data_IF_125454454391
#
_entry.id   IF_125454454391
#
_cell.length_a   1.000
_cell.length_b   1.000
_cell.length_c   1.000
_cell.angle_alpha   90.00
_cell.angle_beta   90.00
_cell.angle_gamma   90.00
#
_symmetry.space_group_name_H-M   'P 1'
#
loop_
_entity.id
_entity.type
_entity.pdbx_description
1 polymer ?
#
# COMPACT_ATOMS: atom_id res chain seq x y z
N UNK A 1 4.95 -10.32 2.41
CA UNK A 1 6.90 -10.37 3.09
C UNK A 1 6.52 -9.68 4.33
N UNK A 2 6.31 -8.72 4.59
CA UNK A 2 5.85 -8.02 6.12
C UNK A 2 5.03 -8.79 7.12
N UNK A 3 3.92 -8.85 6.64
CA UNK A 3 2.81 -9.65 7.22
C UNK A 3 3.36 -11.58 7.96
N UNK A 4 4.19 -11.60 6.99
CA UNK A 4 4.37 -13.12 7.30
C UNK A 4 4.96 -12.66 8.48
N UNK A 5 6.63 -11.52 8.65
CA UNK A 5 7.57 -11.72 9.75
C UNK A 5 6.79 -11.02 10.95
N UNK A 6 5.88 -10.29 11.10
CA UNK A 6 5.06 -10.18 11.93
C UNK A 6 3.84 -9.70 12.45
N UNK A 7 3.21 -10.44 11.13
CA UNK A 7 1.25 -10.62 11.63
C UNK A 7 0.89 -9.58 11.17
N UNK A 8 1.36 -8.82 10.84
CA UNK A 8 0.26 -7.15 10.60
C UNK A 8 0.49 -6.21 9.47
N UNK A 9 -0.20 -5.67 8.34
CA UNK A 9 0.00 -4.89 7.11
C UNK A 9 1.41 -3.36 7.61
N UNK A 10 1.70 -3.44 6.76
CA UNK A 10 2.84 -2.18 6.96
C UNK A 10 2.27 -1.01 7.14
N UNK A 11 0.88 -0.63 6.44
CA UNK A 11 0.07 0.37 6.28
C UNK A 11 -1.03 -0.06 7.12
N UNK A 12 -0.63 0.47 8.64
CA UNK A 12 -2.10 0.01 9.32
C UNK A 12 -2.61 1.47 9.94
N UNK A 13 -3.20 1.50 10.73
CA UNK A 13 -3.87 2.42 11.41
C UNK A 13 -5.05 1.96 12.54
N UNK A 14 -4.74 1.71 14.00
CA UNK A 14 -5.38 1.35 15.08
C UNK A 14 -6.99 1.95 14.91
N UNK A 15 -6.86 3.19 14.61
CA UNK A 15 -8.39 4.21 14.80
C UNK A 15 -8.75 4.30 13.67
N UNK A 16 -8.34 4.40 12.32
CA UNK A 16 -9.12 4.87 11.31
C UNK A 16 -9.54 3.36 10.22
N UNK A 17 -10.78 4.03 9.99
CA UNK A 17 -11.42 3.27 8.76
C UNK A 17 -10.53 2.37 7.72
N UNK A 18 -10.46 1.11 6.92
CA UNK A 18 -10.02 0.63 5.98
C UNK A 18 -9.70 1.81 4.84
N UNK A 19 -8.51 2.13 4.55
CA UNK A 19 -8.09 3.49 3.55
C UNK A 19 -9.01 4.45 3.91
N UNK A 20 -8.67 5.11 5.57
CA UNK A 20 -8.39 6.29 5.61
C UNK A 20 -7.79 7.31 4.58
N UNK A 21 -8.09 8.28 5.09
CA UNK A 21 -7.15 9.80 4.30
C UNK A 21 -5.22 9.12 4.17
N UNK A 22 -5.33 8.98 6.00
CA UNK A 22 -4.46 8.85 6.32
C UNK A 22 -3.58 7.61 6.11
N UNK A 23 -4.03 6.34 5.74
CA UNK A 23 -3.42 5.45 5.08
C UNK A 23 -3.05 5.39 3.46
N UNK A 24 -4.02 6.45 2.78
CA UNK A 24 -3.36 6.67 1.64
C UNK A 24 -2.31 7.17 1.52
N UNK A 25 -2.12 8.59 2.61
CA UNK A 25 -0.80 9.33 2.57
C UNK A 25 0.46 8.80 2.79
N UNK A 26 0.25 7.41 4.10
CA UNK A 26 1.69 6.68 4.19
C UNK A 26 2.10 6.15 2.87
N UNK A 27 0.56 5.47 2.18
CA UNK A 27 1.09 4.73 1.47
C UNK A 27 1.99 5.53 0.32
N UNK A 28 1.11 6.38 0.07
CA UNK A 28 2.25 7.66 -1.14
C UNK A 28 2.91 7.81 -0.51
N UNK A 29 3.32 7.83 0.40
CA UNK A 29 4.87 8.50 0.94
C UNK A 29 5.80 7.41 1.77
N UNK A 30 5.18 6.40 1.26
CA UNK A 30 5.93 5.07 1.94
C UNK A 30 6.19 4.66 3.13
N UNK A 31 5.15 5.79 4.13
CA UNK A 31 5.91 5.72 5.52
C UNK A 31 5.17 4.78 6.18
N UNK A 32 5.91 3.46 6.96
CA UNK A 32 5.74 1.98 7.50
C UNK A 32 7.42 2.02 8.38
N UNK A 33 6.88 2.02 9.86
CA UNK A 33 8.20 0.94 10.51
C UNK A 33 8.33 -0.47 10.48
N UNK A 34 9.38 -0.78 11.71
CA UNK A 34 9.80 -1.65 11.89
C UNK A 34 9.66 -1.95 13.66
N UNK A 35 8.51 -1.82 14.40
CA UNK A 35 8.55 -1.71 15.92
C UNK A 35 9.59 -2.99 16.51
N UNK A 36 10.40 -2.36 17.01
CA UNK A 36 11.13 -3.26 17.61
C UNK A 36 10.73 -4.66 18.49
N UNK A 37 9.31 -4.39 19.18
CA UNK A 37 8.72 -5.28 20.21
C UNK A 37 8.29 -6.82 19.20
N UNK A 38 7.75 -6.65 17.35
CA UNK A 38 7.89 -7.69 16.56
C UNK A 38 9.46 -8.06 15.87
N UNK A 39 10.43 -6.57 15.31
CA UNK A 39 10.45 -6.67 14.70
C UNK A 39 12.70 -6.99 15.30
N UNK A 40 12.83 -6.93 16.73
CA UNK A 40 14.45 -6.93 17.04
C UNK A 40 14.77 -8.25 16.66
N UNK A 41 14.35 -9.67 16.37
CA UNK A 41 14.71 -10.82 16.20
C UNK A 41 14.71 -10.62 14.70
N UNK A 42 14.08 -10.11 13.84
CA UNK A 42 14.33 -9.93 11.95
C UNK A 42 15.86 -9.70 11.71
N UNK A 43 16.35 -10.03 10.98
CA UNK A 43 17.38 -9.51 10.18
C UNK A 43 17.70 -8.49 9.19
N UNK A 44 18.42 -7.63 9.16
CA UNK A 44 18.40 -6.40 8.85
C UNK A 44 18.32 -6.86 7.41
N UNK A 45 18.98 -7.53 6.79
CA UNK A 45 18.71 -8.65 5.12
C UNK A 45 17.36 -8.52 4.44
N UNK A 46 16.09 -9.08 5.77
CA UNK A 46 15.19 -9.38 5.39
C UNK A 46 14.32 -7.69 5.34
N UNK A 47 14.87 -6.78 6.75
CA UNK A 47 14.36 -5.67 6.47
C UNK A 47 14.58 -4.29 5.58
N UNK A 48 16.19 -4.49 5.35
CA UNK A 48 16.12 -4.07 4.11
C UNK A 48 15.37 -4.04 2.19
N UNK A 49 15.40 -5.15 2.26
CA UNK A 49 14.34 -6.42 1.03
C UNK A 49 13.36 -5.82 1.11
N UNK A 50 12.45 -5.49 2.01
CA UNK A 50 11.39 -5.35 2.33
C UNK A 50 10.75 -3.93 1.86
N UNK A 51 12.17 -3.02 2.63
CA UNK A 51 12.07 -1.35 1.97
C UNK A 51 12.33 -1.41 0.67
N UNK A 52 13.27 -2.07 -0.09
CA UNK A 52 13.43 -2.66 -1.39
C UNK A 52 11.92 -2.28 -2.22
N UNK A 53 10.82 -3.05 -1.81
CA UNK A 53 9.91 -4.03 -2.33
C UNK A 53 8.97 -2.93 -2.42
N UNK A 54 9.17 -2.45 -1.25
CA UNK A 54 7.75 -1.17 -0.90
C UNK A 54 8.24 0.26 -1.25
N UNK A 55 9.21 0.27 -1.99
CA UNK A 55 9.33 1.73 -3.17
C UNK A 55 8.33 1.93 -4.05
N UNK A 56 8.15 3.68 -3.49
CA UNK A 56 7.12 4.28 -4.00
C UNK A 56 6.76 4.73 -5.58
N UNK A 57 7.73 4.99 -5.62
CA UNK A 57 8.56 5.15 -7.35
C UNK A 57 8.61 4.04 -8.35
N UNK A 58 7.82 3.47 -8.82
CA UNK A 58 7.79 2.48 -9.26
C UNK A 58 8.95 1.65 -10.16
N UNK A 59 9.48 3.17 -11.01
CA UNK A 59 11.04 3.14 -11.93
C UNK A 59 11.87 2.78 -10.74
N UNK A 60 12.02 3.08 -9.74
CA UNK A 60 12.93 2.59 -9.08
C UNK A 60 12.70 1.68 -7.94
N UNK A 61 11.35 0.76 -8.06
CA UNK A 61 11.15 -0.57 -7.31
C UNK A 61 12.16 -1.72 -8.44
N UNK A 62 12.85 -2.58 -7.84
CA UNK A 62 13.69 -3.68 -8.10
C UNK A 62 12.90 -4.13 -9.21
N UNK A 63 13.70 -5.17 -9.87
CA UNK A 63 12.76 -6.01 -10.83
C UNK A 63 12.81 -7.53 -9.73
N UNK A 64 11.94 -8.21 -10.16
CA UNK A 64 11.93 -9.39 -9.50
C UNK A 64 13.03 -10.35 -9.29
N UNK A 65 13.91 -10.39 -10.60
CA UNK A 65 15.09 -11.46 -10.88
C UNK A 65 16.20 -10.55 -9.21
N UNK A 66 16.26 -9.23 -9.28
CA UNK A 66 16.74 -8.50 -8.41
C UNK A 66 16.58 -8.78 -6.96
N UNK A 67 15.35 -8.92 -6.96
CA UNK A 67 14.88 -10.03 -5.70
C UNK A 67 14.82 -10.91 -4.69
N UNK A 68 15.18 -11.93 -6.32
CA UNK A 68 15.66 -13.01 -6.05
C UNK A 68 17.12 -13.72 -5.94
N UNK A 69 17.88 -12.37 -6.17
CA UNK A 69 19.24 -12.46 -6.08
C UNK A 69 19.65 -12.04 -4.55
N UNK A 70 18.92 -11.22 -3.90
CA UNK A 70 18.97 -10.76 -2.71
C UNK A 70 19.45 -11.92 -1.45
N UNK A 71 20.27 -12.02 -0.40
CA UNK A 71 21.25 -12.62 -0.08
C UNK A 71 20.33 -12.96 0.86
N UNK A 72 19.44 -12.33 1.45
CA UNK A 72 18.43 -13.10 2.51
C UNK A 72 16.96 -13.96 1.45
N UNK A 73 17.56 -14.07 0.07
CA UNK A 73 16.42 -15.01 -0.95
C UNK A 73 17.02 -16.07 -1.26
N UNK A 74 18.65 -15.89 -1.26
CA UNK A 74 19.24 -16.08 -1.79
C UNK A 74 19.79 -18.01 -1.16
N UNK A 75 19.78 -17.36 0.21
CA UNK A 75 20.74 -18.00 1.42
C UNK A 75 19.68 -18.44 2.63
N UNK A 76 18.51 -18.44 1.72
CA UNK A 76 16.76 -18.82 2.68
C UNK A 76 17.59 -20.27 3.51
N UNK A 77 18.18 -21.30 3.64
CA UNK A 77 18.50 -22.10 4.12
C UNK A 77 19.45 -22.17 5.15
N UNK A 78 20.31 -21.16 5.03
CA UNK A 78 21.36 -20.53 5.82
C UNK A 78 20.60 -19.97 7.56
N UNK A 79 19.32 -19.34 7.12
CA UNK A 79 18.70 -18.34 8.27
C UNK A 79 18.33 -19.15 9.34
N UNK A 80 18.40 -18.39 10.60
CA UNK A 80 18.30 -19.07 11.31
C UNK A 80 16.57 -19.42 12.17
N UNK A 81 16.06 -20.80 12.32
CA UNK A 81 14.31 -20.80 12.61
C UNK A 81 14.48 -19.64 14.14
N UNK A 82 14.30 -18.62 13.62
CA UNK A 82 14.39 -17.97 14.83
C UNK A 82 12.82 -17.81 14.92
N UNK A 83 12.12 -17.86 15.79
CA UNK A 83 10.31 -18.03 16.31
C UNK A 83 9.88 -16.78 15.99
N UNK A 84 8.82 -16.69 14.80
CA UNK A 84 8.05 -15.28 14.93
C UNK A 84 6.82 -14.86 15.41
N UNK A 85 6.38 -14.21 16.24
CA UNK A 85 5.08 -13.72 16.42
C UNK A 85 3.62 -13.57 15.43
N UNK A 86 4.31 -14.18 14.31
CA UNK A 86 3.16 -13.80 13.42
C UNK A 86 1.74 -14.53 13.58
N UNK A 87 1.67 -15.83 14.22
CA UNK A 87 0.49 -16.43 14.06
C UNK A 87 -0.33 -16.25 15.62
N UNK A 88 0.35 -15.86 16.49
CA UNK A 88 -0.01 -15.22 17.74
C UNK A 88 -0.79 -13.98 17.25
N UNK A 89 -0.28 -12.89 16.77
CA UNK A 89 -0.93 -11.75 16.21
C UNK A 89 -2.19 -11.78 15.06
N UNK A 90 -2.00 -12.69 14.26
CA UNK A 90 -3.01 -13.08 13.37
C UNK A 90 -4.03 -13.40 14.03
N UNK A 91 -3.77 -14.78 15.26
CA UNK A 91 -5.46 -14.80 16.43
C UNK A 91 -6.00 -13.65 16.42
N UNK A 92 -5.24 -12.74 17.27
CA UNK A 92 -5.13 -11.75 18.23
C UNK A 92 -6.01 -10.94 17.73
N UNK A 93 -5.79 -10.85 15.92
CA UNK A 93 -6.18 -9.15 14.98
C UNK A 93 -7.42 -10.41 14.10
N UNK A 94 -8.08 -11.89 14.51
CA UNK A 94 -8.60 -12.83 13.50
C UNK A 94 -9.93 -11.94 13.23
N UNK A 95 -10.79 -11.11 14.12
CA UNK A 95 -11.70 -10.55 14.16
C UNK A 95 -12.25 -9.28 13.09
N UNK A 96 -10.86 -8.29 12.60
CA UNK A 96 -10.41 -7.38 11.88
C UNK A 96 -9.63 -7.98 10.66
N UNK A 97 -9.27 -9.28 10.32
CA UNK A 97 -8.98 -9.91 9.05
C UNK A 97 -9.55 -9.31 7.86
N UNK A 98 -10.65 -9.55 8.04
CA UNK A 98 -12.15 -9.13 6.88
C UNK A 98 -11.56 -7.80 6.38
N UNK A 99 -11.34 -7.45 7.56
CA UNK A 99 -11.69 -5.31 6.44
C UNK A 99 -9.68 -5.24 6.72
N UNK A 100 -9.05 -6.02 6.67
CA UNK A 100 -7.13 -5.88 6.86
C UNK A 100 -7.56 -6.56 5.00
N UNK A 101 -8.52 -7.88 4.83
CA UNK A 101 -8.00 -7.82 3.44
C UNK A 101 -8.62 -7.62 2.55
N UNK A 102 -9.68 -6.53 2.86
CA UNK A 102 -11.03 -5.60 2.14
C UNK A 102 -9.21 -4.78 1.70
N UNK A 103 -8.66 -3.98 2.59
CA UNK A 103 -8.10 -2.53 2.51
C UNK A 103 -7.12 -3.15 1.47
N UNK A 104 -6.30 -3.96 2.14
CA UNK A 104 -5.17 -4.69 1.19
C UNK A 104 -6.19 -4.53 -0.74
N UNK A 105 -6.86 -5.68 -0.75
CA UNK A 105 -7.53 -5.47 -2.15
C UNK A 105 -7.75 -4.44 -2.74
N UNK A 106 -8.80 -3.19 -2.04
CA UNK A 106 -8.58 -1.76 -2.60
C UNK A 106 -7.75 -0.98 -2.86
N UNK A 107 -6.30 -0.93 -2.25
CA UNK A 107 -5.49 -0.58 -2.17
C UNK A 107 -4.41 -0.82 -3.35
N UNK A 108 -4.47 -2.56 -3.44
CA UNK A 108 -3.67 -2.87 -4.91
C UNK A 108 -4.58 -2.55 -5.72
N UNK A 109 -6.21 -2.91 -6.04
CA UNK A 109 -7.01 -1.75 -7.41
C UNK A 109 -6.36 -0.55 -7.37
N UNK A 110 -6.29 0.32 -6.59
CA UNK A 110 -5.81 1.53 -6.67
C UNK A 110 -4.65 2.13 -7.36
N UNK A 111 -3.79 1.43 -6.62
CA UNK A 111 -2.45 1.45 -7.20
C UNK A 111 -2.08 0.43 -8.89
N UNK A 112 -3.20 0.03 -9.23
CA UNK A 112 -3.11 -0.91 -10.49
C UNK A 112 -3.63 -0.22 -11.60
N UNK A 113 -4.34 1.42 -11.31
CA UNK A 113 -5.44 1.65 -11.93
C UNK A 113 -4.02 3.06 -12.86
N UNK A 114 -4.36 2.55 -13.88
CA UNK A 114 -3.72 4.10 -15.08
C UNK A 114 -4.26 5.07 -14.34
N UNK A 115 -2.94 6.11 -14.17
CA UNK A 115 -3.12 7.21 -13.23
C UNK A 115 -3.78 8.18 -14.59
N UNK A 116 -3.50 8.16 -15.97
CA UNK A 116 -3.88 9.01 -17.13
C UNK A 116 -4.30 8.97 -18.06
N UNK A 117 -5.90 8.00 -17.88
CA UNK A 117 -7.04 8.38 -18.43
C UNK A 117 -7.50 9.28 -18.54
N UNK A 118 -7.16 10.60 -18.88
CA UNK A 118 -7.56 11.98 -19.46
C UNK A 118 -8.85 12.01 -19.85
N UNK A 119 -10.18 12.25 -19.12
CA UNK A 119 -11.29 12.54 -19.62
C UNK A 119 -11.43 13.58 -20.05
N UNK A 120 -11.28 13.48 -21.41
CA UNK A 120 -11.67 15.37 -22.34
C UNK A 120 -12.70 15.77 -22.37
N UNK A 121 -12.60 17.02 -21.30
CA UNK A 121 -13.62 17.30 -21.23
C UNK A 121 -14.58 18.32 -21.92
N UNK A 122 -13.58 18.51 -23.35
CA UNK A 122 -14.30 18.83 -24.67
C UNK A 122 -15.30 18.28 -25.36
N UNK A 123 -14.89 16.77 -25.05
CA UNK A 123 -15.40 15.40 -25.93
C UNK A 123 -16.67 15.12 -24.65
N UNK A 124 -16.56 15.57 -23.41
CA UNK A 124 -17.42 14.90 -22.21
C UNK A 124 -19.08 15.50 -22.17
N UNK A 125 -19.89 14.71 -22.11
CA UNK A 125 -21.41 15.06 -22.47
C UNK A 125 -21.86 14.26 -21.11
N UNK A 126 -21.75 15.53 -19.87
CA UNK A 126 -22.30 15.12 -18.62
C UNK A 126 -23.20 16.69 -18.16
N UNK A 127 -24.28 15.93 -17.60
CA UNK A 127 -25.36 16.78 -16.75
C UNK A 127 -24.83 17.78 -15.93
N UNK A 128 -23.74 18.05 -15.03
CA UNK A 128 -23.11 18.71 -14.68
C UNK A 128 -22.34 19.86 -15.43
N UNK A 129 -21.73 19.42 -15.98
CA UNK A 129 -21.07 20.31 -16.76
C UNK A 129 -21.91 21.47 -17.85
N UNK A 130 -23.17 20.71 -18.65
CA UNK A 130 -23.86 21.21 -19.27
C UNK A 130 -24.40 22.55 -18.42
N UNK A 131 -24.80 21.95 -16.84
CA UNK A 131 -25.53 23.62 -16.15
C UNK A 131 -24.84 24.23 -15.57
N UNK A 132 -23.33 23.82 -15.47
CA UNK A 132 -22.15 24.89 -15.69
C UNK A 132 -22.26 25.75 -16.82
N UNK A 133 -21.89 25.16 -17.90
CA UNK A 133 -21.94 25.71 -19.02
C UNK A 133 -22.89 26.81 -19.43
N UNK A 134 -24.34 27.13 -19.07
CA UNK A 134 -25.84 27.40 -18.98
C UNK A 134 -25.40 28.32 -18.38
N UNK A 135 -25.31 28.21 -16.71
CA UNK A 135 -25.16 29.63 -15.51
C UNK A 135 -24.16 30.64 -16.02
N UNK A 136 -22.67 30.02 -17.02
CA UNK A 136 -21.93 31.17 -17.06
C UNK A 136 -22.27 32.02 -18.48
N UNK A 137 -23.13 31.19 -19.36
CA UNK A 137 -23.95 32.12 -20.43
C UNK A 137 -24.87 32.89 -19.87
N UNK A 138 -25.55 32.58 -18.97
CA UNK A 138 -26.77 33.24 -18.20
C UNK A 138 -25.58 34.56 -17.46
N UNK A 139 -24.98 34.90 -17.05
CA UNK A 139 -24.30 35.82 -16.12
C UNK A 139 -23.64 36.33 -17.38
N UNK A 140 -22.92 35.91 -18.36
CA UNK A 140 -22.25 37.18 -19.76
C UNK A 140 -23.78 37.76 -20.44
N UNK A 141 -25.00 37.03 -20.05
CA UNK A 141 -25.88 38.22 -20.83
C UNK A 141 -26.84 39.80 -20.43
N UNK A 142 -26.20 39.11 -18.89
CA UNK A 142 -26.59 40.68 -18.00
C UNK A 142 -25.57 42.00 -17.77
#
# INVERSE_FOLDING_TARGET
MYILLCGYPPFYSKHSLPISPGMKTKIRTGEYRFPEEDWCMVSDEAKNLIQAMLTVEPEKRPNIETILKSSWLSEFTTHPNTPLNTSRILMEELEQWDDIEAAICETNKYNRMPSDEKIDISTSDNGILQRRQERQNNNNKK
#
